data_IF_182785586391
#
_entry.id   IF_182785586391
#
_cell.length_a   1.000
_cell.length_b   1.000
_cell.length_c   1.000
_cell.angle_alpha   90.00
_cell.angle_beta   90.00
_cell.angle_gamma   90.00
#
_symmetry.space_group_name_H-M   'P 1'
#
loop_
_entity.id
_entity.type
_entity.pdbx_description
1 polymer ?
#
# COMPACT_ATOMS: atom_id res chain seq x y z
N UNK A 1 -39.22 19.37 29.82
CA UNK A 1 -37.79 18.88 30.04
C UNK A 1 -36.20 19.61 29.37
N UNK A 2 -36.56 20.30 28.07
CA UNK A 2 -35.82 20.86 27.27
C UNK A 2 -35.11 21.99 27.68
N UNK A 3 -35.14 22.30 28.59
CA UNK A 3 -35.08 23.77 29.31
C UNK A 3 -33.43 23.60 30.45
N UNK A 4 -33.03 22.16 31.17
CA UNK A 4 -31.86 21.81 31.56
C UNK A 4 -30.54 22.08 30.70
N UNK A 5 -29.74 22.54 30.85
CA UNK A 5 -28.51 22.73 30.51
C UNK A 5 -27.46 21.14 30.14
N UNK A 6 -27.88 20.46 31.56
CA UNK A 6 -27.07 19.16 31.41
C UNK A 6 -28.09 18.23 30.39
N UNK A 7 -29.23 18.14 30.10
CA UNK A 7 -30.17 17.94 28.58
C UNK A 7 -29.96 18.13 27.73
N UNK A 8 -29.47 19.25 27.11
CA UNK A 8 -28.81 19.68 25.71
C UNK A 8 -27.48 19.35 25.25
N UNK A 9 -26.20 19.50 26.42
CA UNK A 9 -25.17 18.54 26.53
C UNK A 9 -25.38 17.02 26.25
N UNK A 10 -26.09 16.70 26.87
CA UNK A 10 -26.54 15.41 25.92
C UNK A 10 -26.89 14.82 25.05
N UNK A 11 -28.05 15.51 24.55
CA UNK A 11 -28.47 15.77 23.31
C UNK A 11 -27.33 15.77 21.98
N UNK A 12 -26.36 17.09 22.76
CA UNK A 12 -25.36 17.65 21.62
C UNK A 12 -24.58 16.17 21.32
N UNK A 13 -24.10 15.42 22.68
CA UNK A 13 -23.33 14.44 22.54
C UNK A 13 -24.11 13.14 21.95
N UNK A 14 -25.37 13.24 22.00
CA UNK A 14 -25.60 12.04 21.39
C UNK A 14 -25.82 12.25 19.89
N UNK A 15 -26.39 13.54 19.64
CA UNK A 15 -26.34 14.11 17.76
C UNK A 15 -24.79 14.01 17.27
N UNK A 16 -23.54 14.29 18.12
CA UNK A 16 -22.43 13.79 17.24
C UNK A 16 -22.00 12.54 17.56
N UNK A 17 -22.53 11.88 18.31
CA UNK A 17 -21.99 10.49 18.22
C UNK A 17 -23.17 9.78 17.28
N UNK A 18 -24.12 10.22 16.75
CA UNK A 18 -25.21 9.91 15.74
C UNK A 18 -24.59 10.42 14.42
N UNK A 19 -23.79 11.35 14.11
CA UNK A 19 -22.69 11.73 12.73
C UNK A 19 -21.86 10.44 12.86
N UNK A 20 -21.44 9.88 13.50
CA UNK A 20 -20.90 8.70 13.04
C UNK A 20 -21.31 7.67 11.98
N UNK A 21 -23.13 7.57 12.02
CA UNK A 21 -23.83 6.89 10.76
C UNK A 21 -22.89 7.71 9.22
N UNK A 22 -23.20 9.27 9.35
CA UNK A 22 -22.91 10.06 7.98
C UNK A 22 -21.34 9.53 7.57
N UNK A 23 -20.55 9.51 8.87
CA UNK A 23 -18.95 9.51 8.87
C UNK A 23 -18.33 8.05 7.85
N UNK A 24 -19.61 7.13 8.56
CA UNK A 24 -19.69 5.73 8.17
C UNK A 24 -19.70 5.80 6.62
N UNK A 25 -20.79 6.05 6.21
CA UNK A 25 -20.98 6.08 4.72
C UNK A 25 -19.79 6.90 3.77
N UNK A 26 -19.48 7.95 3.68
CA UNK A 26 -18.60 8.60 3.45
C UNK A 26 -17.31 7.70 3.50
N UNK A 27 -16.78 6.93 4.88
CA UNK A 27 -15.73 5.96 4.95
C UNK A 27 -15.90 4.74 3.56
N UNK A 28 -17.02 4.36 3.43
CA UNK A 28 -17.16 2.98 2.86
C UNK A 28 -17.37 3.73 1.15
N UNK A 29 -17.80 4.95 1.25
CA UNK A 29 -17.45 5.35 -0.75
C UNK A 29 -16.30 5.38 -0.88
N UNK A 30 -15.37 6.29 0.14
CA UNK A 30 -13.57 6.34 0.09
C UNK A 30 -12.89 5.27 -0.17
N UNK A 31 -13.12 4.51 0.65
CA UNK A 31 -12.66 2.83 0.69
C UNK A 31 -13.17 1.97 -0.98
N UNK A 32 -14.61 2.49 -1.20
CA UNK A 32 -14.88 2.16 -2.25
C UNK A 32 -13.63 2.56 -3.84
N UNK A 33 -13.20 3.55 -3.61
CA UNK A 33 -12.82 4.67 -4.02
C UNK A 33 -11.06 4.06 -4.15
N UNK A 34 -10.38 3.54 -3.39
CA UNK A 34 -9.55 3.18 -2.77
C UNK A 34 -9.05 1.66 -3.70
N UNK A 35 -10.28 0.89 -3.14
CA UNK A 35 -9.89 -0.18 -4.19
C UNK A 35 -10.33 0.14 -5.38
N UNK A 36 -10.95 0.63 -5.94
CA UNK A 36 -11.30 1.13 -7.57
C UNK A 36 -9.79 1.30 -8.17
N UNK A 37 -8.92 2.44 -7.06
CA UNK A 37 -7.85 2.86 -7.29
C UNK A 37 -6.46 1.34 -7.30
N UNK A 38 -6.78 0.65 -6.37
CA UNK A 38 -5.54 -0.46 -6.62
C UNK A 38 -5.92 -1.30 -7.61
N UNK A 39 -7.54 -1.60 -7.67
CA UNK A 39 -7.53 -2.48 -9.27
C UNK A 39 -7.60 -1.80 -10.45
N UNK A 40 -6.86 -0.79 -10.88
CA UNK A 40 -6.57 -0.06 -11.55
C UNK A 40 -5.06 0.34 -11.44
N UNK A 41 -4.42 0.53 -10.78
CA UNK A 41 -3.05 0.01 -10.55
C UNK A 41 -2.49 -1.14 -10.94
N UNK A 42 -3.33 -2.58 -10.23
CA UNK A 42 -3.12 -3.88 -10.68
C UNK A 42 -2.89 -3.84 -11.94
N UNK A 43 -4.22 -4.31 -12.48
CA UNK A 43 -4.19 -3.68 -14.25
C UNK A 43 -3.19 -2.88 -14.82
N UNK A 44 -3.15 -1.43 -14.53
CA UNK A 44 -1.88 -0.79 -15.29
C UNK A 44 -0.10 -1.40 -15.18
N UNK A 45 -0.45 -1.64 -14.05
CA UNK A 45 0.91 -2.59 -13.63
C UNK A 45 0.92 -3.79 -14.38
N UNK A 46 0.09 -4.70 -14.20
CA UNK A 46 0.58 -5.98 -15.09
C UNK A 46 0.08 -5.86 -16.92
N UNK A 47 -0.52 -4.48 -17.53
CA UNK A 47 -0.37 -4.56 -18.56
C UNK A 47 0.80 -3.71 -18.98
N UNK A 48 1.59 -2.61 -18.04
CA UNK A 48 2.88 -2.53 -18.74
C UNK A 48 4.27 -3.29 -18.00
N UNK A 49 4.46 -4.14 -17.33
CA UNK A 49 5.03 -5.23 -17.23
C UNK A 49 5.43 -6.00 -16.21
N UNK A 50 4.22 -5.49 -14.75
CA UNK A 50 4.17 -5.79 -13.28
C UNK A 50 5.16 -5.56 -12.17
N UNK A 51 4.99 -6.10 -11.39
CA UNK A 51 6.31 -6.23 -10.49
C UNK A 51 7.23 -7.11 -11.07
N UNK A 52 8.80 -6.85 -11.18
CA UNK A 52 9.71 -7.61 -11.58
C UNK A 52 11.08 -8.11 -10.69
N UNK A 53 11.54 -9.19 -10.72
CA UNK A 53 12.30 -10.00 -9.86
C UNK A 53 13.08 -10.73 -10.88
N UNK A 54 14.25 -10.02 -10.70
CA UNK A 54 15.63 -10.97 -11.61
C UNK A 54 16.15 -11.84 -11.37
N UNK A 55 15.95 -13.38 -11.08
CA UNK A 55 16.71 -14.25 -10.66
C UNK A 55 18.04 -14.34 -10.43
N UNK A 56 18.79 -13.39 -11.00
CA UNK A 56 20.01 -13.31 -11.63
C UNK A 56 20.89 -14.51 -12.91
N UNK A 57 21.78 -14.20 -13.35
CA UNK A 57 22.28 -15.30 -14.39
C UNK A 57 22.88 -16.06 -13.56
N UNK A 58 22.46 -17.56 -14.37
CA UNK A 58 23.11 -18.89 -13.83
C UNK A 58 23.29 -19.53 -15.01
N UNK A 59 24.42 -20.24 -15.05
CA UNK A 59 24.86 -21.40 -15.67
C UNK A 59 24.15 -22.75 -16.01
N UNK A 60 23.55 -23.33 -16.63
CA UNK A 60 22.71 -24.13 -16.47
C UNK A 60 23.60 -25.24 -17.25
N UNK A 61 23.39 -26.47 -17.39
CA UNK A 61 24.14 -27.76 -18.18
C UNK A 61 23.15 -28.97 -18.00
N UNK A 62 22.37 -29.67 -18.93
CA UNK A 62 21.50 -30.64 -19.29
C UNK A 62 22.34 -31.52 -18.98
N UNK A 63 21.89 -32.67 -18.31
CA UNK A 63 22.71 -33.74 -17.65
C UNK A 63 21.64 -35.11 -17.90
N UNK A 64 22.29 -36.07 -18.83
CA UNK A 64 21.21 -37.51 -18.82
C UNK A 64 22.21 -38.61 -18.48
N UNK A 65 21.53 -39.84 -17.80
CA UNK A 65 21.60 -40.42 -17.39
C UNK A 65 20.12 -41.68 -16.91
N UNK A 66 20.69 -42.69 -16.10
CA UNK A 66 19.84 -43.71 -15.92
C UNK A 66 18.20 -43.05 -15.19
N UNK A 67 16.84 -43.52 -15.72
CA UNK A 67 15.94 -42.66 -15.39
C UNK A 67 15.09 -44.30 -15.40
N UNK A 68 14.12 -44.77 -13.86
CA UNK A 68 13.55 -45.46 -14.01
C UNK A 68 12.12 -44.98 -15.21
N UNK A 69 11.68 -45.62 -16.37
CA UNK A 69 10.23 -45.50 -16.24
C UNK A 69 9.10 -46.45 -16.30
N UNK A 70 8.24 -46.15 -15.81
CA UNK A 70 6.87 -47.49 -15.92
C UNK A 70 6.58 -47.14 -17.69
N UNK A 71 6.75 -48.43 -17.59
CA UNK A 71 6.21 -49.08 -18.88
C UNK A 71 4.93 -50.07 -19.09
N UNK A 72 3.80 -49.14 -19.60
CA UNK A 72 2.84 -50.42 -20.06
C UNK A 72 2.90 -51.67 -20.75
N UNK A 73 2.59 -52.54 -19.82
CA UNK A 73 3.05 -53.63 -20.94
C UNK A 73 1.18 -54.90 -20.79
N UNK A 74 1.06 -55.21 -22.13
CA UNK A 74 0.20 -56.25 -21.58
C UNK A 74 1.00 -57.61 -20.96
N UNK A 75 0.29 -57.71 -19.51
CA UNK A 75 1.08 -59.04 -19.13
C UNK A 75 0.16 -60.09 -19.03
N UNK A 76 0.74 -61.21 -19.26
CA UNK A 76 -0.34 -62.96 -19.60
C UNK A 76 -0.38 -63.20 -17.52
N UNK A 77 -1.61 -62.91 -16.72
CA UNK A 77 -1.56 -63.52 -15.81
C UNK A 77 -1.61 -64.94 -15.60
N UNK A 78 -0.32 -65.38 -14.43
CA UNK A 78 0.41 -67.09 -14.43
C UNK A 78 -0.89 -67.57 -14.30
N UNK A 79 -2.05 -66.97 -13.21
CA UNK A 79 -2.07 -67.78 -12.90
C UNK A 79 -4.25 -68.30 -13.49
N UNK A 80 -4.70 -67.01 -14.35
CA UNK A 80 -5.60 -67.05 -15.10
C UNK A 80 -5.37 -66.91 -16.94
N UNK A 81 -4.07 -66.94 -16.82
CA UNK A 81 -3.95 -66.83 -18.62
C UNK A 81 -4.69 -65.61 -19.68
N UNK A 82 -5.26 -64.30 -18.77
CA UNK A 82 -6.02 -63.68 -19.26
C UNK A 82 -4.35 -62.18 -19.49
N UNK A 83 -4.88 -61.69 -20.64
CA UNK A 83 -3.97 -60.23 -20.71
C UNK A 83 -4.39 -59.19 -20.12
N UNK A 84 -3.80 -58.99 -18.96
CA UNK A 84 -3.95 -57.62 -18.08
C UNK A 84 -3.17 -56.69 -18.49
N UNK A 85 -3.88 -55.18 -18.56
CA UNK A 85 -2.65 -54.15 -18.59
C UNK A 85 -1.98 -54.13 -17.19
N UNK A 86 -0.03 -54.18 -17.36
CA UNK A 86 0.66 -54.39 -16.44
C UNK A 86 1.74 -53.10 -16.58
N UNK A 87 2.10 -52.93 -15.16
CA UNK A 87 3.02 -51.60 -15.10
C UNK A 87 4.84 -52.60 -14.85
N UNK A 88 5.73 -52.34 -16.15
CA UNK A 88 6.55 -52.75 -15.59
C UNK A 88 8.25 -51.74 -15.26
N UNK A 89 8.87 -51.06 -14.20
CA UNK A 89 9.86 -50.30 -14.64
C UNK A 89 11.06 -50.75 -15.38
N UNK A 90 11.49 -49.85 -16.24
CA UNK A 90 12.11 -50.02 -17.35
C UNK A 90 13.39 -49.10 -16.72
N UNK A 91 14.96 -49.28 -16.78
CA UNK A 91 15.81 -48.50 -16.61
C UNK A 91 16.17 -47.85 -17.97
N UNK A 92 16.10 -47.08 -18.41
CA UNK A 92 16.43 -46.37 -19.92
C UNK A 92 17.16 -44.59 -19.33
N UNK A 93 17.71 -45.01 -20.38
CA UNK A 93 18.88 -43.21 -20.36
C UNK A 93 17.44 -42.17 -20.94
N UNK A 94 17.56 -40.88 -20.03
CA UNK A 94 16.58 -40.13 -20.18
C UNK A 94 17.22 -39.10 -19.48
N UNK A 95 16.59 -37.59 -19.42
CA UNK A 95 16.95 -36.45 -19.03
C UNK A 95 16.79 -36.34 -17.80
N UNK A 96 18.10 -36.00 -16.78
CA UNK A 96 17.69 -35.77 -15.11
C UNK A 96 17.69 -34.47 -14.88
N UNK A 97 17.49 -34.17 -13.46
CA UNK A 97 17.65 -32.28 -12.65
C UNK A 97 18.92 -31.85 -13.45
N UNK A 98 18.93 -31.19 -14.20
CA UNK A 98 20.21 -29.68 -15.02
C UNK A 98 21.21 -29.72 -13.88
N UNK A 99 22.44 -29.39 -13.80
CA UNK A 99 23.46 -29.28 -13.48
C UNK A 99 23.30 -27.24 -13.19
N UNK A 100 23.49 -27.02 -12.04
CA UNK A 100 23.08 -25.48 -11.89
C UNK A 100 24.28 -25.05 -11.78
N UNK A 101 25.16 -23.63 -11.94
CA UNK A 101 26.44 -23.11 -11.39
C UNK A 101 26.13 -21.85 -11.56
N UNK A 102 26.29 -21.37 -10.36
CA UNK A 102 26.51 -20.10 -10.20
C UNK A 102 27.69 -18.75 -10.28
N UNK A 103 27.61 -17.16 -10.79
CA UNK A 103 28.84 -16.92 -10.98
C UNK A 103 29.58 -16.76 -9.80
N UNK A 104 31.12 -16.81 -9.96
CA UNK A 104 31.81 -16.49 -9.22
C UNK A 104 32.11 -15.16 -8.55
N UNK A 105 31.72 -13.70 -9.76
CA UNK A 105 31.02 -12.71 -9.56
C UNK A 105 30.00 -11.93 -10.42
N UNK A 106 28.81 -11.30 -9.46
CA UNK A 106 27.84 -10.72 -9.91
C UNK A 106 28.15 -9.25 -10.11
N UNK A 107 28.35 -8.61 -11.12
CA UNK A 107 28.18 -6.93 -10.79
C UNK A 107 27.50 -6.45 -11.93
N UNK A 108 26.22 -5.98 -11.15
CA UNK A 108 25.22 -5.12 -11.85
C UNK A 108 24.83 -3.67 -11.62
N UNK A 109 24.12 -3.50 -12.66
CA UNK A 109 24.09 -1.83 -12.49
C UNK A 109 22.49 -1.60 -13.21
N UNK A 110 21.36 -0.99 -12.48
CA UNK A 110 20.00 -0.89 -12.98
C UNK A 110 19.86 0.61 -12.40
N UNK A 111 19.73 1.23 -14.07
CA UNK A 111 18.82 2.49 -14.40
C UNK A 111 17.66 2.42 -13.81
N UNK A 112 16.83 2.89 -13.52
CA UNK A 112 15.52 3.52 -13.20
C UNK A 112 14.77 4.29 -13.65
N UNK A 113 14.00 4.66 -14.78
CA UNK A 113 13.37 6.25 -15.24
C UNK A 113 11.82 6.34 -14.27
N UNK A 114 11.37 6.46 -13.90
CA UNK A 114 10.00 5.98 -13.61
C UNK A 114 8.68 7.95 -13.92
N UNK A 115 7.88 7.20 -14.54
CA UNK A 115 6.85 7.91 -15.26
C UNK A 115 5.71 7.62 -14.91
N UNK A 116 4.78 8.35 -14.61
CA UNK A 116 3.69 8.29 -14.41
C UNK A 116 2.58 8.01 -15.95
N UNK A 117 1.76 7.17 -15.34
CA UNK A 117 0.69 6.30 -15.96
C UNK A 117 -0.70 6.83 -15.98
N UNK A 118 -1.74 7.11 -16.75
CA UNK A 118 -3.22 7.45 -16.27
C UNK A 118 -4.12 5.95 -16.86
N UNK A 119 -4.88 5.75 -16.20
CA UNK A 119 -6.34 5.17 -16.62
C UNK A 119 -7.78 5.61 -15.70
N UNK A 120 -8.29 6.53 -16.78
CA UNK A 120 -9.56 7.74 -16.01
C UNK A 120 -8.77 8.67 -15.12
N UNK A 121 -8.83 8.87 -13.93
CA UNK A 121 -8.98 9.67 -12.88
C UNK A 121 -7.70 9.07 -12.46
N UNK A 122 -6.98 8.05 -12.14
CA UNK A 122 -5.93 7.37 -11.71
C UNK A 122 -5.16 7.20 -12.07
N UNK A 123 -3.51 7.49 -11.60
CA UNK A 123 -2.52 7.68 -11.51
C UNK A 123 -1.08 6.30 -10.78
N UNK A 124 -0.50 6.03 -11.94
CA UNK A 124 0.16 4.95 -11.38
C UNK A 124 1.47 5.25 -11.80
N UNK A 125 2.26 4.79 -10.90
CA UNK A 125 3.84 4.82 -11.23
C UNK A 125 3.94 3.87 -11.92
N UNK A 126 4.73 3.78 -12.91
CA UNK A 126 5.59 2.72 -14.04
C UNK A 126 7.26 3.37 -14.24
N UNK A 127 8.02 1.88 -14.27
CA UNK A 127 9.07 2.50 -14.99
C UNK A 127 9.95 1.88 -15.81
N UNK A 128 10.64 2.25 -16.70
CA UNK A 128 11.51 1.57 -17.41
C UNK A 128 12.90 1.67 -16.75
N UNK A 129 13.92 0.35 -17.27
CA UNK A 129 14.61 -0.14 -16.36
C UNK A 129 16.00 -0.32 -17.24
N UNK A 130 16.98 0.11 -17.28
CA UNK A 130 18.11 -0.53 -18.08
C UNK A 130 18.89 -1.30 -17.12
N UNK A 131 19.12 -2.49 -17.45
CA UNK A 131 20.20 -3.66 -16.85
C UNK A 131 20.98 -4.05 -17.27
N UNK A 132 22.84 -3.42 -16.70
CA UNK A 132 23.70 -3.97 -16.96
C UNK A 132 23.96 -4.97 -16.24
N UNK A 133 24.50 -6.61 -16.28
CA UNK A 133 24.96 -7.64 -16.11
C UNK A 133 26.51 -8.33 -16.30
N UNK A 134 27.17 -8.23 -15.29
CA UNK A 134 28.66 -9.04 -15.73
C UNK A 134 28.58 -9.58 -14.91
N UNK A 135 28.86 -11.11 -15.40
CA UNK A 135 28.72 -12.70 -14.43
C UNK A 135 30.03 -13.50 -14.97
N UNK A 136 30.45 -13.54 -13.95
CA UNK A 136 31.84 -14.32 -14.32
C UNK A 136 32.00 -15.93 -13.82
N UNK A 137 31.93 -16.75 -14.30
CA UNK A 137 31.65 -17.93 -13.61
C UNK A 137 32.70 -18.93 -13.91
N UNK A 138 32.98 -20.16 -12.81
CA UNK A 138 34.12 -20.65 -12.54
C UNK A 138 32.98 -21.82 -12.89
N UNK A 139 33.36 -23.63 -13.78
CA UNK A 139 33.00 -24.59 -13.99
C UNK A 139 33.88 -25.76 -12.92
N UNK A 140 33.02 -25.79 -11.70
CA UNK A 140 34.07 -26.76 -10.59
C UNK A 140 34.22 -28.10 -11.32
N UNK A 141 34.13 -29.31 -10.21
CA UNK A 141 34.72 -30.56 -10.38
C UNK A 141 32.74 -30.56 -10.08
N UNK A 142 32.18 -31.40 -10.22
CA UNK A 142 30.52 -31.81 -10.66
C UNK A 142 30.84 -33.61 -10.39
N UNK A 143 31.86 -33.86 -10.34
CA UNK A 143 31.94 -35.45 -10.30
C UNK A 143 30.92 -36.50 -8.98
N UNK A 144 30.98 -35.37 -7.85
CA UNK A 144 30.35 -35.89 -6.52
C UNK A 144 29.10 -35.28 -6.69
N UNK A 145 28.53 -34.91 -7.60
CA UNK A 145 27.15 -34.25 -7.91
C UNK A 145 26.65 -35.36 -8.58
N UNK A 146 27.09 -35.98 -9.47
CA UNK A 146 26.25 -36.84 -10.43
C UNK A 146 26.18 -38.57 -9.96
N UNK A 147 25.16 -38.37 -10.37
CA UNK A 147 24.69 -40.69 -10.16
C UNK A 147 25.59 -41.09 -11.16
N UNK A 148 25.53 -42.40 -10.44
CA UNK A 148 26.39 -43.69 -11.38
C UNK A 148 25.77 -43.69 -12.91
N UNK A 149 26.73 -43.32 -13.75
CA UNK A 149 25.88 -43.62 -15.37
C UNK A 149 25.33 -42.12 -15.51
N UNK A 150 25.11 -41.06 -14.71
CA UNK A 150 24.75 -40.03 -14.85
C UNK A 150 26.39 -39.08 -15.64
N UNK A 151 26.02 -38.11 -16.59
CA UNK A 151 26.78 -37.59 -17.58
C UNK A 151 26.43 -35.95 -17.70
N UNK A 152 26.37 -35.06 -17.94
CA UNK A 152 26.51 -33.65 -18.45
C UNK A 152 27.24 -33.30 -19.68
N UNK A 153 25.91 -32.81 -20.96
CA UNK A 153 25.81 -32.38 -21.63
C UNK A 153 26.52 -30.87 -21.81
N UNK A 154 28.07 -31.09 -21.60
CA UNK A 154 28.68 -29.51 -21.76
C UNK A 154 28.50 -29.00 -23.10
N UNK A 155 28.77 -29.59 -23.90
CA UNK A 155 27.72 -28.89 -25.79
C UNK A 155 26.52 -27.81 -25.39
N UNK A 156 25.52 -28.72 -24.68
CA UNK A 156 24.23 -28.27 -24.55
C UNK A 156 24.50 -27.25 -23.45
N UNK A 157 25.28 -26.26 -22.63
CA UNK A 157 25.28 -25.49 -21.66
C UNK A 157 24.65 -24.67 -22.31
N UNK A 158 23.71 -23.31 -21.18
CA UNK A 158 23.10 -22.55 -21.35
C UNK A 158 23.31 -21.11 -20.04
N UNK A 159 23.25 -19.97 -20.40
CA UNK A 159 22.55 -18.95 -19.41
C UNK A 159 21.60 -18.62 -19.45
N UNK A 160 20.82 -19.07 -18.20
CA UNK A 160 19.55 -18.26 -17.87
C UNK A 160 19.74 -17.40 -16.95
N UNK A 161 18.10 -16.02 -17.40
CA UNK A 161 18.29 -15.36 -16.32
C UNK A 161 16.61 -15.11 -15.99
N UNK A 162 16.43 -15.48 -14.94
CA UNK A 162 15.03 -15.59 -14.57
C UNK A 162 14.04 -14.42 -14.05
N UNK A 163 12.91 -13.84 -14.93
CA UNK A 163 12.12 -13.02 -14.41
C UNK A 163 10.78 -13.57 -14.25
N UNK A 164 10.47 -12.33 -13.37
CA UNK A 164 9.12 -12.26 -13.21
C UNK A 164 7.91 -12.82 -14.41
N UNK A 165 8.41 -11.99 -15.27
CA UNK A 165 7.38 -12.12 -16.48
C UNK A 165 8.04 -11.61 -17.98
N UNK A 166 8.47 -11.93 -19.15
CA UNK A 166 8.47 -11.45 -20.07
C UNK A 166 8.39 -10.38 -20.94
N UNK A 167 7.02 -10.28 -20.46
CA UNK A 167 5.73 -9.39 -21.09
C UNK A 167 6.77 -7.72 -20.40
N UNK A 168 7.26 -7.28 -19.77
CA UNK A 168 8.00 -6.27 -19.39
C UNK A 168 9.64 -6.31 -20.33
N UNK A 169 9.96 -7.18 -21.31
CA UNK A 169 11.50 -6.91 -21.85
C UNK A 169 11.14 -5.92 -22.55
N UNK A 170 12.08 -5.25 -23.19
CA UNK A 170 12.11 -3.89 -24.06
C UNK A 170 13.11 -3.94 -25.32
N UNK A 171 13.20 -2.94 -26.03
CA UNK A 171 14.46 -3.10 -26.79
C UNK A 171 15.08 -3.83 -26.95
N UNK A 172 16.57 -3.93 -27.30
CA UNK A 172 17.74 -5.14 -27.63
C UNK A 172 18.07 -5.52 -26.37
N UNK A 173 18.15 -6.82 -26.27
CA UNK A 173 18.30 -7.45 -25.44
C UNK A 173 19.90 -8.31 -25.72
N UNK A 174 20.85 -8.13 -25.19
CA UNK A 174 22.43 -8.50 -25.95
C UNK A 174 23.15 -9.00 -24.59
N UNK A 175 23.39 -10.81 -25.22
CA UNK A 175 24.54 -11.50 -24.20
C UNK A 175 25.29 -11.22 -25.34
N UNK A 176 26.81 -11.55 -24.49
CA UNK A 176 28.14 -11.76 -25.14
C UNK A 176 28.95 -12.16 -23.98
N UNK A 177 29.77 -13.20 -24.85
CA UNK A 177 30.92 -13.74 -24.10
C UNK A 177 32.48 -13.35 -25.07
N UNK A 178 33.15 -11.98 -24.55
CA UNK A 178 34.23 -11.47 -25.42
C UNK A 178 33.49 -10.91 -26.75
N UNK A 179 33.97 -11.00 -27.80
CA UNK A 179 33.37 -10.60 -28.97
C UNK A 179 32.34 -11.27 -29.40
N UNK A 180 31.54 -12.33 -28.87
CA UNK A 180 30.78 -12.95 -29.47
C UNK A 180 29.34 -12.75 -28.96
N UNK A 181 28.58 -12.78 -29.50
CA UNK A 181 27.41 -12.21 -29.50
C UNK A 181 26.17 -13.99 -29.47
N UNK A 182 25.89 -13.89 -28.27
CA UNK A 182 25.29 -15.27 -27.84
C UNK A 182 23.44 -15.07 -28.16
N UNK A 183 22.99 -15.26 -28.95
CA UNK A 183 21.32 -15.53 -28.96
C UNK A 183 20.67 -16.00 -28.08
N UNK A 184 19.48 -14.97 -27.33
CA UNK A 184 18.68 -15.48 -26.47
C UNK A 184 17.59 -15.38 -27.01
N UNK A 185 16.82 -16.40 -26.10
CA UNK A 185 15.70 -17.02 -26.90
C UNK A 185 14.37 -16.95 -25.20
N UNK A 186 13.33 -16.99 -25.68
CA UNK A 186 12.21 -17.44 -24.12
C UNK A 186 12.85 -18.50 -23.71
N UNK A 187 12.61 -18.56 -21.81
CA UNK A 187 13.16 -19.86 -21.66
C UNK A 187 11.41 -20.95 -21.75
N UNK A 188 11.99 -22.13 -21.52
CA UNK A 188 10.48 -23.11 -22.39
C UNK A 188 10.03 -23.64 -21.02
N UNK A 189 9.02 -24.84 -21.07
CA UNK A 189 8.65 -25.25 -19.96
C UNK A 189 7.56 -24.90 -18.92
N UNK A 190 7.20 -23.53 -19.13
CA UNK A 190 6.42 -22.94 -18.16
C UNK A 190 7.21 -21.91 -17.13
N UNK A 191 8.79 -22.00 -17.63
CA UNK A 191 9.45 -21.25 -16.64
C UNK A 191 9.47 -19.95 -17.55
N UNK A 192 9.51 -18.62 -17.04
CA UNK A 192 9.73 -17.08 -17.12
C UNK A 192 11.12 -16.70 -17.48
N UNK A 193 11.57 -15.59 -18.34
CA UNK A 193 12.72 -15.59 -18.29
C UNK A 193 13.57 -15.61 -19.45
N UNK A 194 14.86 -15.79 -20.04
CA UNK A 194 15.62 -15.51 -21.21
C UNK A 194 16.33 -16.51 -21.18
N UNK A 195 16.79 -16.97 -21.89
CA UNK A 195 18.34 -18.28 -21.96
C UNK A 195 19.45 -18.12 -23.39
N UNK A 196 20.38 -17.95 -23.55
CA UNK A 196 21.31 -18.24 -24.41
C UNK A 196 22.08 -19.12 -24.32
N UNK A 197 22.23 -20.23 -25.34
CA UNK A 197 23.24 -21.36 -25.58
C UNK A 197 24.44 -20.97 -25.98
N UNK A 198 25.40 -21.24 -24.89
CA UNK A 198 26.32 -21.69 -25.14
C UNK A 198 27.84 -22.24 -25.62
N UNK A 199 27.59 -23.42 -25.64
CA UNK A 199 28.42 -24.26 -26.01
C UNK A 199 29.08 -24.79 -24.42
N UNK A 200 30.11 -25.77 -24.82
CA UNK A 200 31.17 -26.07 -23.38
C UNK A 200 31.43 -24.51 -22.96
N UNK A 201 31.43 -24.75 -21.33
CA UNK A 201 31.22 -23.40 -21.09
C UNK A 201 32.91 -23.80 -20.18
N UNK A 202 33.77 -25.22 -20.37
CA UNK A 202 35.07 -25.10 -19.88
C UNK A 202 36.32 -24.70 -20.64
N UNK A 203 35.63 -23.34 -21.30
CA UNK A 203 36.85 -23.40 -22.34
C UNK A 203 37.65 -21.71 -21.33
N UNK A 204 38.45 -20.93 -22.17
CA UNK A 204 39.49 -19.44 -21.63
C UNK A 204 38.62 -18.28 -20.66
N UNK A 205 37.06 -18.56 -21.86
CA UNK A 205 36.40 -17.39 -21.15
C UNK A 205 34.92 -17.62 -20.71
N UNK A 206 34.93 -16.90 -19.22
CA UNK A 206 33.26 -17.10 -19.49
C UNK A 206 33.31 -16.16 -18.12
N UNK A 207 33.49 -15.03 -18.99
CA UNK A 207 32.75 -13.44 -18.94
C UNK A 207 31.75 -13.39 -19.44
N UNK A 208 30.51 -13.15 -18.60
CA UNK A 208 29.04 -12.73 -19.22
C UNK A 208 28.88 -11.02 -19.36
N UNK A 209 28.93 -10.90 -20.45
CA UNK A 209 28.26 -9.42 -20.09
C UNK A 209 26.38 -9.19 -20.97
N UNK A 210 25.43 -9.03 -20.19
CA UNK A 210 24.52 -8.83 -20.75
C UNK A 210 23.53 -7.26 -20.39
N UNK A 211 23.25 -6.98 -21.28
CA UNK A 211 22.69 -5.78 -21.79
C UNK A 211 21.01 -6.01 -21.61
N UNK A 212 19.62 -5.54 -20.74
CA UNK A 212 18.58 -5.96 -20.93
C UNK A 212 17.89 -4.20 -20.57
N UNK A 213 16.59 -4.24 -21.17
CA UNK A 213 15.90 -3.38 -20.89
C UNK A 213 14.27 -3.92 -20.43
N UNK A 214 13.79 -3.45 -19.86
CA UNK A 214 12.55 -3.79 -18.77
C UNK A 214 11.46 -2.50 -18.33
N UNK A 215 10.42 -2.90 -19.10
CA UNK A 215 9.28 -2.71 -18.09
C UNK A 215 8.82 -2.91 -16.90
N UNK A 216 8.59 -2.49 -15.97
CA UNK A 216 7.36 -2.86 -14.78
C UNK A 216 7.50 -1.72 -13.97
N UNK A 217 6.48 -2.00 -12.87
CA UNK A 217 5.83 -1.34 -11.83
C UNK A 217 5.92 -2.03 -10.39
N UNK A 218 5.56 -0.98 -9.50
CA UNK A 218 5.48 -1.50 -7.70
C UNK A 218 7.10 -1.83 -7.46
N UNK A 219 7.76 -2.61 -7.64
CA UNK A 219 8.61 -3.43 -7.43
C UNK A 219 9.68 -3.71 -8.44
N UNK A 220 11.52 -3.55 -8.37
CA UNK A 220 12.35 -4.01 -9.06
C UNK A 220 13.12 -4.74 -7.99
N UNK A 221 13.12 -6.18 -8.47
CA UNK A 221 14.06 -6.81 -7.54
C UNK A 221 14.80 -7.81 -8.27
N UNK A 222 16.33 -7.75 -7.14
CA UNK A 222 17.16 -8.86 -7.88
C UNK A 222 17.40 -9.88 -6.68
N UNK A 223 17.83 -11.08 -7.15
CA UNK A 223 18.52 -12.43 -6.29
C UNK A 223 19.74 -12.15 -6.46
N UNK A 224 21.03 -12.25 -5.58
CA UNK A 224 22.23 -11.90 -5.26
C UNK A 224 22.61 -13.32 -5.68
N UNK A 225 23.25 -13.69 -6.86
CA UNK A 225 23.46 -14.94 -7.37
C UNK A 225 24.81 -15.29 -7.25
N UNK A 226 25.74 -14.05 -7.15
CA UNK A 226 27.00 -14.40 -7.07
C UNK A 226 27.88 -14.98 -6.38
N UNK A 227 29.21 -15.58 -6.08
CA UNK A 227 29.70 -15.64 -4.88
C UNK A 227 30.21 -14.29 -3.69
N UNK A 228 30.06 -13.24 -4.99
CA UNK A 228 30.31 -11.62 -4.28
C UNK A 228 29.33 -10.75 -5.76
N UNK A 229 28.13 -10.73 -4.76
CA UNK A 229 27.54 -9.99 -5.72
C UNK A 229 27.55 -8.43 -5.60
N UNK A 230 27.42 -7.67 -6.62
CA UNK A 230 28.21 -5.99 -6.15
C UNK A 230 26.72 -5.89 -7.24
N UNK A 231 25.50 -4.85 -6.70
CA UNK A 231 24.58 -4.04 -7.18
C UNK A 231 24.81 -2.69 -6.85
N UNK A 232 24.15 -1.78 -8.02
CA UNK A 232 23.80 -0.51 -7.80
C UNK A 232 22.48 -0.33 -8.50
N UNK A 233 21.87 0.32 -8.01
CA UNK A 233 20.46 0.67 -8.23
C UNK A 233 20.30 2.08 -7.98
N UNK A 234 19.89 2.77 -9.57
CA UNK A 234 19.66 4.47 -9.52
C UNK A 234 18.36 4.53 -10.36
N UNK A 235 17.76 5.88 -10.16
CA UNK A 235 16.64 6.36 -10.88
C UNK A 235 16.50 7.95 -10.02
N UNK A 236 15.58 8.62 -11.19
CA UNK A 236 14.73 9.74 -11.12
C UNK A 236 13.87 10.18 -10.05
N UNK A 237 13.46 8.97 -9.19
CA UNK A 237 12.67 8.61 -7.89
C UNK A 237 12.65 9.55 -6.43
N UNK A 238 12.34 10.74 -6.25
CA UNK A 238 13.10 11.21 -5.09
C UNK A 238 12.38 10.21 -3.61
N UNK A 239 11.77 9.45 -3.69
CA UNK A 239 10.92 8.22 -3.08
C UNK A 239 11.31 7.04 -2.73
N UNK A 240 12.56 6.39 -2.87
CA UNK A 240 12.28 5.15 -3.13
C UNK A 240 11.95 4.24 -1.63
N UNK A 241 11.81 3.28 -1.47
CA UNK A 241 11.40 2.35 -0.24
C UNK A 241 12.28 1.38 -0.90
N UNK A 242 13.44 1.14 0.38
CA UNK A 242 14.26 -0.43 0.21
C UNK A 242 13.11 -1.40 0.37
N UNK A 243 13.52 -2.66 0.21
CA UNK A 243 12.28 -3.53 0.61
C UNK A 243 13.56 -5.18 0.19
N UNK A 244 12.29 -5.98 0.82
CA UNK A 244 13.06 -7.71 0.58
C UNK A 244 14.39 -7.66 1.46
N UNK A 245 15.24 -8.74 1.13
CA UNK A 245 15.99 -9.54 2.40
C UNK A 245 17.13 -8.84 2.63
N UNK A 246 17.66 -7.93 2.06
CA UNK A 246 19.02 -7.06 2.40
C UNK A 246 19.03 -5.71 2.23
N UNK A 247 18.90 -4.73 3.14
CA UNK A 247 19.31 -3.44 3.11
C UNK A 247 20.71 -2.66 2.62
N UNK A 248 20.59 -1.92 1.39
CA UNK A 248 21.98 -1.22 1.28
C UNK A 248 23.03 -1.16 1.93
N UNK A 249 24.46 -1.24 1.84
CA UNK A 249 25.62 -0.79 2.34
C UNK A 249 25.28 0.92 2.13
N UNK A 250 24.84 1.35 1.47
CA UNK A 250 25.16 2.75 0.88
C UNK A 250 23.65 2.93 0.34
N UNK A 251 23.03 4.45 0.29
CA UNK A 251 22.12 5.02 -0.28
C UNK A 251 22.70 6.35 -0.29
N UNK A 252 22.44 7.06 -1.31
CA UNK A 252 21.93 8.58 -1.46
C UNK A 252 20.60 8.88 -1.88
N UNK A 253 19.59 9.69 -1.42
CA UNK A 253 18.24 9.96 -1.76
C UNK A 253 17.99 11.27 -1.68
N UNK A 254 17.79 12.06 -2.90
CA UNK A 254 17.37 13.43 -2.69
C UNK A 254 16.56 13.98 -3.55
N UNK A 255 15.89 15.05 -4.08
CA UNK A 255 14.57 15.48 -4.55
C UNK A 255 14.80 15.35 -6.31
N UNK A 256 16.40 15.10 -6.93
CA UNK A 256 16.42 14.49 -8.32
C UNK A 256 16.38 12.86 -8.49
N UNK A 257 16.34 11.74 -7.18
CA UNK A 257 16.73 10.07 -7.40
C UNK A 257 17.15 9.94 -6.20
N UNK A 258 17.26 8.96 -6.43
CA UNK A 258 18.54 8.05 -5.28
C UNK A 258 19.41 7.27 -6.52
N UNK A 259 20.46 6.59 -5.39
CA UNK A 259 21.46 5.69 -6.03
C UNK A 259 21.35 4.96 -4.41
N UNK A 260 21.70 3.36 -4.29
CA UNK A 260 21.43 2.72 -3.75
C UNK A 260 23.23 1.67 -3.74
N UNK A 261 23.54 0.88 -3.22
CA UNK A 261 24.69 0.34 -3.47
C UNK A 261 24.83 -1.22 -2.80
N UNK A 262 24.73 -2.39 -2.61
CA UNK A 262 24.86 -3.56 -1.97
C UNK A 262 26.41 -4.47 -2.76
N UNK A 263 26.69 -4.95 -1.76
CA UNK A 263 27.81 -5.97 -1.44
C UNK A 263 27.53 -7.34 -0.60
N UNK A 264 26.83 -8.43 -1.67
CA UNK A 264 25.85 -9.60 -0.78
C UNK A 264 27.15 -10.80 -0.96
N UNK A 265 27.80 -11.28 -0.09
CA UNK A 265 28.73 -12.46 0.23
C UNK A 265 27.74 -13.56 0.41
N UNK A 266 28.30 -15.14 -0.78
CA UNK A 266 27.22 -16.19 -0.30
C UNK A 266 27.14 -16.21 1.01
N UNK A 267 27.33 -16.20 1.50
CA UNK A 267 27.57 -16.76 3.26
C UNK A 267 26.57 -15.99 3.90
N UNK A 268 25.76 -14.99 3.40
CA UNK A 268 24.86 -14.16 3.70
C UNK A 268 23.49 -14.90 3.40
N UNK A 269 23.51 -16.03 2.38
CA UNK A 269 22.30 -16.47 1.47
C UNK A 269 22.21 -17.81 1.36
N UNK A 270 21.26 -18.59 1.93
CA UNK A 270 20.92 -20.22 1.45
C UNK A 270 21.08 -21.10 0.38
N UNK A 271 22.12 -20.28 -0.50
CA UNK A 271 22.12 -20.52 -2.18
C UNK A 271 23.80 -21.19 -2.34
N UNK A 272 23.41 -22.44 -2.33
CA UNK A 272 24.65 -23.66 -3.06
C UNK A 272 25.27 -22.92 -4.29
N UNK A 273 26.47 -22.79 -4.62
CA UNK A 273 26.83 -22.16 -5.55
C UNK A 273 26.86 -23.22 -7.00
N UNK A 274 26.97 -23.95 -6.50
CA UNK A 274 26.29 -25.24 -7.41
C UNK A 274 25.34 -26.51 -7.24
N UNK A 275 24.53 -27.00 -7.43
CA UNK A 275 23.38 -27.64 -7.29
C UNK A 275 22.50 -28.66 -8.47
N UNK A 276 21.62 -29.30 -8.15
CA UNK A 276 21.08 -30.33 -9.36
C UNK A 276 19.68 -29.65 -9.16
N UNK A 277 18.89 -29.04 -10.45
CA UNK A 277 17.90 -28.66 -10.34
C UNK A 277 17.81 -26.81 -10.08
N UNK A 278 16.96 -26.16 -10.15
CA UNK A 278 16.77 -24.50 -10.13
C UNK A 278 15.50 -24.63 -8.97
N UNK A 279 15.87 -24.29 -7.54
CA UNK A 279 15.78 -23.85 -6.15
C UNK A 279 14.84 -22.39 -6.61
N UNK A 280 14.02 -21.95 -7.48
CA UNK A 280 13.31 -20.75 -7.29
C UNK A 280 13.09 -20.69 -6.02
N UNK A 281 12.16 -21.17 -5.32
CA UNK A 281 11.42 -20.93 -4.09
C UNK A 281 12.30 -20.45 -2.99
N UNK A 282 13.51 -20.91 -2.90
CA UNK A 282 15.26 -19.73 -1.90
C UNK A 282 15.46 -19.47 -2.82
N UNK A 283 15.14 -19.17 -4.30
CA UNK A 283 16.38 -17.99 -4.82
C UNK A 283 15.21 -16.68 -4.17
N UNK A 284 13.98 -16.65 -4.67
CA UNK A 284 13.20 -15.99 -4.95
C UNK A 284 12.81 -15.28 -3.26
N UNK A 285 13.12 -15.94 -2.37
CA UNK A 285 13.25 -15.06 -0.67
C UNK A 285 14.35 -14.72 -0.58
N UNK A 286 15.36 -14.61 -1.41
CA UNK A 286 16.97 -13.53 -1.33
C UNK A 286 16.63 -12.50 -2.21
N UNK A 287 15.01 -12.23 -2.70
CA UNK A 287 15.40 -11.49 -3.71
C UNK A 287 15.28 -9.38 -2.65
N UNK A 288 15.56 -8.94 -3.39
CA UNK A 288 16.26 -7.20 -2.46
C UNK A 288 16.05 -6.13 -3.69
N UNK A 289 15.44 -5.13 -3.45
CA UNK A 289 15.89 -4.17 -4.37
C UNK A 289 14.95 -2.59 -3.81
N UNK A 290 14.25 -2.91 -4.72
CA UNK A 290 13.39 -1.06 -4.35
C UNK A 290 11.98 -1.54 -4.56
N UNK A 291 10.91 -0.56 -3.80
CA UNK A 291 9.51 -0.36 -4.22
C UNK A 291 9.12 0.70 -4.27
N UNK A 292 8.62 0.92 -5.50
CA UNK A 292 8.54 2.88 -5.84
C UNK A 292 6.53 2.77 -5.39
N UNK A 293 6.77 3.19 -4.08
CA UNK A 293 5.48 3.47 -3.29
C UNK A 293 4.98 5.17 -3.73
N UNK A 294 3.50 5.27 -4.23
CA UNK A 294 3.62 6.89 -3.99
C UNK A 294 2.96 7.33 -2.59
N UNK A 295 4.06 8.15 -2.05
CA UNK A 295 3.48 8.57 -0.77
C UNK A 295 2.85 9.12 -0.33
N UNK A 296 1.66 9.71 -1.42
CA UNK A 296 0.66 10.71 -0.90
C UNK A 296 -0.37 10.16 -1.45
N UNK A 297 -0.89 9.20 -1.46
CA UNK A 297 -2.33 8.67 -1.94
C UNK A 297 -3.14 9.91 -1.26
N UNK A 298 -3.70 10.45 -1.99
CA UNK A 298 -5.23 11.26 -1.60
C UNK A 298 -6.26 10.24 -0.93
N UNK A 299 -6.34 9.42 -1.50
CA UNK A 299 -7.43 8.33 -0.86
C UNK A 299 -7.38 8.06 0.55
N UNK A 300 -6.08 7.96 0.98
CA UNK A 300 -5.41 7.29 2.34
C UNK A 300 -5.51 8.56 2.97
N UNK A 301 -5.12 9.85 2.66
CA UNK A 301 -5.58 10.91 3.12
C UNK A 301 -6.89 11.55 3.52
N UNK A 302 -7.82 11.37 2.54
CA UNK A 302 -9.17 11.44 2.29
C UNK A 302 -9.89 10.68 3.75
N UNK A 303 -9.46 9.38 3.74
CA UNK A 303 -9.73 7.78 4.64
C UNK A 303 -9.07 8.76 5.85
N UNK A 304 -8.13 8.92 6.01
CA UNK A 304 -7.72 9.88 7.77
C UNK A 304 -8.74 10.88 8.06
N UNK A 305 -8.82 11.56 7.25
CA UNK A 305 -9.85 12.72 7.31
C UNK A 305 -11.18 12.45 7.38
N UNK A 306 -12.05 11.42 7.18
CA UNK A 306 -12.74 10.98 8.05
C UNK A 306 -12.82 10.13 9.23
N UNK A 307 -12.14 9.36 9.16
CA UNK A 307 -11.10 8.96 11.56
C UNK A 307 -10.99 9.92 12.29
N UNK A 308 -11.04 11.71 11.48
CA UNK A 308 -10.66 12.93 12.57
C UNK A 308 -12.06 13.44 12.33
N UNK A 309 -12.48 13.38 11.21
CA UNK A 309 -13.78 14.30 11.38
C UNK A 309 -14.71 14.19 12.47
N UNK A 310 -14.65 12.72 13.33
CA UNK A 310 -15.44 12.86 14.43
C UNK A 310 -15.21 13.92 15.81
N UNK A 311 -13.31 14.18 15.72
CA UNK A 311 -13.49 15.06 16.38
C UNK A 311 -13.59 16.88 15.73
N UNK A 312 -13.40 17.17 14.71
CA UNK A 312 -13.87 18.24 13.84
C UNK A 312 -15.49 18.78 14.33
N UNK A 313 -16.31 17.54 14.25
CA UNK A 313 -17.73 17.88 14.39
C UNK A 313 -18.27 17.75 16.34
N UNK A 314 -17.18 17.35 16.74
CA UNK A 314 -17.70 17.31 18.28
C UNK A 314 -17.25 18.51 18.62
N UNK A 315 -16.01 19.03 18.33
CA UNK A 315 -16.00 20.51 18.58
C UNK A 315 -15.99 21.29 17.87
N UNK A 316 -16.84 21.14 16.83
CA UNK A 316 -17.99 22.49 15.95
C UNK A 316 -19.13 22.54 16.99
N UNK A 317 -19.78 21.13 17.64
CA UNK A 317 -20.72 21.39 18.17
C UNK A 317 -20.85 22.08 19.64
N UNK A 318 -19.71 21.84 20.35
CA UNK A 318 -19.25 22.24 21.81
C UNK A 318 -18.83 23.72 21.21
N UNK A 319 -18.61 24.55 20.23
CA UNK A 319 -18.44 25.41 20.17
C UNK A 319 -19.50 26.08 19.69
N UNK A 320 -20.40 25.69 18.84
CA UNK A 320 -22.32 26.19 18.71
C UNK A 320 -22.83 26.21 20.12
N UNK A 321 -22.68 25.27 21.05
CA UNK A 321 -23.44 24.98 21.80
C UNK A 321 -22.47 26.12 23.25
N UNK A 322 -21.58 26.52 23.44
CA UNK A 322 -20.89 27.39 23.95
C UNK A 322 -20.95 29.01 23.40
N UNK A 323 -21.19 28.95 22.39
CA UNK A 323 -21.20 30.41 21.62
C UNK A 323 -22.84 30.95 21.90
N UNK A 324 -23.67 29.89 22.03
CA UNK A 324 -25.35 30.09 21.76
C UNK A 324 -25.99 31.02 22.94
N UNK A 325 -25.20 30.25 23.90
CA UNK A 325 -25.71 30.04 25.29
C UNK A 325 -25.78 31.69 25.54
N UNK A 326 -24.59 32.68 25.35
CA UNK A 326 -24.92 34.01 26.02
C UNK A 326 -25.57 34.94 24.66
N UNK A 327 -25.98 34.10 23.65
CA UNK A 327 -26.81 34.94 22.65
C UNK A 327 -28.22 35.49 23.15
N UNK A 328 -28.64 35.53 24.24
CA UNK A 328 -29.94 36.15 24.55
C UNK A 328 -31.00 35.48 23.91
N UNK A 329 -30.95 34.39 22.59
CA UNK A 329 -31.67 34.22 21.86
C UNK A 329 -32.30 32.73 22.11
N UNK A 330 -33.42 32.37 21.19
CA UNK A 330 -34.09 30.95 21.59
C UNK A 330 -33.07 30.12 21.24
N UNK A 331 -32.98 29.06 21.91
CA UNK A 331 -32.05 27.77 21.69
C UNK A 331 -31.84 27.25 20.52
N UNK A 332 -30.92 26.62 19.63
CA UNK A 332 -30.67 26.28 18.72
C UNK A 332 -31.60 25.04 18.33
N UNK A 333 -32.39 24.59 17.24
CA UNK A 333 -33.05 23.75 17.06
C UNK A 333 -32.29 21.94 16.95
N UNK A 334 -32.54 20.60 17.52
CA UNK A 334 -31.32 19.87 17.52
C UNK A 334 -31.59 19.57 16.16
N UNK A 335 -32.24 19.61 14.91
CA UNK A 335 -32.17 20.10 13.15
C UNK A 335 -31.22 20.80 12.91
N UNK A 336 -30.51 21.73 13.36
CA UNK A 336 -29.81 22.72 12.99
C UNK A 336 -28.53 21.90 13.32
N UNK A 337 -28.17 21.63 14.36
CA UNK A 337 -27.02 20.77 14.77
C UNK A 337 -26.32 19.58 13.42
N UNK A 338 -27.36 19.09 13.36
CA UNK A 338 -27.46 18.12 12.39
C UNK A 338 -27.33 18.43 10.96
N UNK A 339 -27.77 19.29 10.92
CA UNK A 339 -27.30 20.30 9.29
C UNK A 339 -25.88 20.60 9.19
N UNK A 340 -25.72 21.27 10.88
CA UNK A 340 -23.84 21.17 10.99
C UNK A 340 -22.62 20.25 10.60
N UNK A 341 -23.43 19.15 11.53
CA UNK A 341 -22.79 17.51 11.27
C UNK A 341 -22.78 17.35 9.81
N UNK A 342 -23.82 17.04 9.26
CA UNK A 342 -24.00 16.80 7.46
C UNK A 342 -23.17 17.73 6.51
N UNK A 343 -22.78 19.04 7.02
CA UNK A 343 -21.89 19.50 6.64
C UNK A 343 -20.95 19.36 6.39
N UNK A 344 -20.25 18.72 8.20
CA UNK A 344 -19.06 18.54 8.39
C UNK A 344 -18.52 17.12 7.83
N UNK A 345 -19.93 16.34 7.28
CA UNK A 345 -19.59 15.34 6.75
C UNK A 345 -19.31 15.34 5.20
N UNK A 346 -20.02 16.13 4.62
CA UNK A 346 -19.63 16.63 3.03
C UNK A 346 -18.23 17.51 2.75
N UNK A 347 -17.57 17.57 3.45
CA UNK A 347 -16.23 18.48 3.67
C UNK A 347 -15.60 17.36 3.01
N UNK A 348 -15.27 16.28 3.40
CA UNK A 348 -14.81 14.86 3.54
C UNK A 348 -14.98 14.73 1.84
N UNK A 349 -16.38 14.72 1.60
CA UNK A 349 -16.55 14.11 0.35
C UNK A 349 -16.04 15.02 -0.76
N UNK A 350 -16.04 16.18 -0.48
CA UNK A 350 -15.24 17.41 -1.06
C UNK A 350 -14.11 17.09 -1.30
N UNK A 351 -13.30 17.24 -0.58
CA UNK A 351 -11.65 17.04 -0.83
C UNK A 351 -11.53 16.12 -1.66
N UNK A 352 -12.09 14.55 -1.68
CA UNK A 352 -12.06 13.27 -2.58
C UNK A 352 -12.58 14.08 -4.08
N UNK A 353 -13.44 14.76 -4.51
CA UNK A 353 -14.00 14.49 -5.43
C UNK A 353 -13.02 15.98 -5.92
N UNK A 354 -12.66 16.92 -5.35
CA UNK A 354 -11.79 17.74 -5.65
C UNK A 354 -10.07 17.50 -6.40
N UNK A 355 -9.68 16.80 -4.94
CA UNK A 355 -8.26 15.87 -5.21
C UNK A 355 -8.13 15.12 -6.35
N UNK A 356 -9.41 14.49 -6.61
CA UNK A 356 -9.10 13.64 -8.07
C UNK A 356 -8.56 14.84 -9.13
N UNK A 357 -9.01 15.81 -9.18
CA UNK A 357 -9.37 17.11 -10.53
C UNK A 357 -7.98 17.72 -10.09
N UNK A 358 -7.92 18.46 -8.99
CA UNK A 358 -6.32 19.79 -8.74
C UNK A 358 -5.91 19.17 -7.79
N UNK A 359 -5.58 18.16 -7.49
CA UNK A 359 -4.79 17.66 -6.28
C UNK A 359 -5.01 17.97 -4.64
N UNK A 360 -4.76 17.23 -3.99
CA UNK A 360 -4.71 17.25 -2.76
C UNK A 360 -5.26 18.50 -2.12
N UNK A 361 -3.43 19.51 -1.71
CA UNK A 361 -4.19 20.37 -1.23
C UNK A 361 -4.27 21.76 -1.37
N UNK A 362 -4.70 21.63 -2.78
CA UNK A 362 -5.86 22.77 -3.16
C UNK A 362 -7.07 22.33 -3.60
N UNK A 363 -7.69 20.97 -3.11
CA UNK A 363 -8.73 20.24 -2.80
C UNK A 363 -9.26 20.75 -1.71
N UNK A 364 -8.10 20.21 -0.54
CA UNK A 364 -8.29 21.06 0.69
C UNK A 364 -8.60 22.10 1.29
N UNK A 365 -8.14 23.12 0.58
CA UNK A 365 -8.06 24.30 0.98
C UNK A 365 -9.41 24.91 0.00
N UNK A 366 -9.54 24.49 -0.85
CA UNK A 366 -10.88 24.89 -1.04
C UNK A 366 -12.15 24.23 -1.07
N UNK A 367 -12.55 22.98 -0.35
CA UNK A 367 -13.28 22.42 0.81
C UNK A 367 -13.24 22.96 2.13
N UNK A 368 -12.20 23.00 2.74
CA UNK A 368 -12.52 23.67 3.87
C UNK A 368 -12.75 25.17 4.05
N UNK A 369 -12.33 26.02 2.75
CA UNK A 369 -12.65 27.67 3.07
C UNK A 369 -14.15 27.48 2.44
N UNK A 370 -14.67 26.42 1.79
CA UNK A 370 -15.90 26.27 1.48
C UNK A 370 -17.06 25.80 2.88
N UNK A 371 -16.57 25.13 3.49
CA UNK A 371 -17.22 24.33 4.48
C UNK A 371 -17.03 25.45 6.17
N UNK A 372 -16.20 25.96 6.17
CA UNK A 372 -16.05 27.23 6.98
C UNK A 372 -16.77 28.55 6.68
N UNK A 373 -17.41 28.91 6.05
CA UNK A 373 -18.10 29.88 5.08
C UNK A 373 -19.15 29.39 5.27
N UNK A 374 -19.73 28.35 4.78
CA UNK A 374 -21.15 28.01 4.67
C UNK A 374 -21.45 28.14 6.40
N UNK A 375 -20.40 27.18 7.64
CA UNK A 375 -21.49 27.32 8.79
C UNK A 375 -20.68 29.20 9.08
N UNK A 376 -20.12 29.61 9.06
CA UNK A 376 -20.01 31.19 9.01
C UNK A 376 -21.30 31.55 8.89
N UNK A 377 -21.91 31.69 7.90
CA UNK A 377 -23.15 31.97 7.14
C UNK A 377 -23.90 31.70 7.83
N UNK A 378 -23.98 29.95 8.01
CA UNK A 378 -25.38 30.00 8.79
C UNK A 378 -25.08 30.24 10.35
N UNK A 379 -24.24 30.05 10.97
CA UNK A 379 -24.08 30.54 12.45
C UNK A 379 -24.62 32.04 12.69
N UNK A 380 -24.39 32.99 11.44
CA UNK A 380 -24.80 34.34 11.18
C UNK A 380 -26.28 34.42 11.28
N UNK A 381 -26.72 33.64 10.06
CA UNK A 381 -27.86 34.16 9.43
C UNK A 381 -29.50 32.90 10.26
N UNK A 382 -28.55 31.67 10.68
CA UNK A 382 -29.72 30.62 11.08
C UNK A 382 -29.44 30.57 12.69
N UNK A 383 -28.61 30.50 12.74
CA UNK A 383 -28.07 30.63 14.67
C UNK A 383 -28.41 32.16 15.30
N UNK A 384 -27.83 33.33 14.46
CA UNK A 384 -28.34 34.63 14.84
C UNK A 384 -27.06 34.99 16.14
N UNK A 385 -25.96 34.51 15.96
CA UNK A 385 -25.00 34.04 16.73
C UNK A 385 -24.24 36.02 16.92
N UNK A 386 -25.01 36.53 15.58
CA UNK A 386 -24.08 37.70 15.78
C UNK A 386 -22.52 38.15 15.55
N UNK A 387 -22.11 39.10 16.75
CA UNK A 387 -20.71 39.17 16.47
C UNK A 387 -20.02 38.04 16.71
N UNK A 388 -20.33 37.13 17.37
CA UNK A 388 -19.49 35.65 18.16
C UNK A 388 -19.62 34.56 17.00
N UNK A 389 -19.74 35.35 15.77
CA UNK A 389 -19.50 33.80 15.00
C UNK A 389 -17.94 34.34 14.44
N UNK A 390 -17.36 35.12 14.38
CA UNK A 390 -16.19 35.47 14.53
C UNK A 390 -15.40 34.52 14.99
N UNK A 391 -16.04 34.12 16.32
CA UNK A 391 -15.16 32.80 17.26
C UNK A 391 -15.38 31.81 16.76
N UNK A 392 -16.91 31.29 16.52
CA UNK A 392 -17.10 29.96 15.69
C UNK A 392 -15.91 30.10 14.04
N UNK A 393 -15.67 31.22 13.63
CA UNK A 393 -15.04 31.04 12.37
C UNK A 393 -13.84 31.05 12.38
N UNK A 394 -13.19 31.63 13.32
CA UNK A 394 -11.72 31.44 13.96
C UNK A 394 -11.24 29.91 14.68
N UNK A 395 -11.94 29.48 15.44
CA UNK A 395 -12.01 27.98 15.82
C UNK A 395 -11.82 27.16 14.77
N UNK A 396 -13.17 27.05 14.05
CA UNK A 396 -13.26 26.10 12.77
C UNK A 396 -11.97 26.46 11.95
N UNK A 397 -11.42 27.92 11.36
CA UNK A 397 -10.08 27.84 10.80
C UNK A 397 -8.57 27.23 11.87
N UNK A 398 -8.37 27.65 13.02
CA UNK A 398 -7.55 26.44 13.56
C UNK A 398 -7.95 25.25 13.35
N UNK A 399 -9.12 24.49 13.80
CA UNK A 399 -9.41 23.27 14.01
C UNK A 399 -9.01 22.44 12.44
N UNK A 400 -9.21 22.96 10.94
CA UNK A 400 -8.85 22.43 9.98
C UNK A 400 -7.35 22.86 9.70
N UNK A 401 -6.69 23.75 9.86
CA UNK A 401 -5.34 24.18 9.81
C UNK A 401 -4.68 23.24 10.93
N UNK A 402 -4.76 22.79 12.00
CA UNK A 402 -4.55 21.39 12.59
C UNK A 402 -4.65 20.32 11.83
N UNK A 403 -5.61 19.88 11.11
CA UNK A 403 -6.18 18.77 10.44
C UNK A 403 -5.17 19.04 9.32
N UNK A 404 -5.38 20.06 8.99
CA UNK A 404 -4.28 19.84 7.40
C UNK A 404 -2.83 19.36 7.82
N UNK A 405 -2.13 19.84 8.80
CA UNK A 405 -1.13 19.33 9.25
C UNK A 405 -1.16 18.10 9.59
N UNK A 406 -2.14 17.38 10.33
CA UNK A 406 -2.33 16.10 10.61
C UNK A 406 -1.98 14.95 9.32
N UNK A 407 -2.99 15.48 8.24
CA UNK A 407 -3.45 14.95 7.22
C UNK A 407 -1.57 14.67 5.57
N UNK A 408 -0.51 15.92 6.36
CA UNK A 408 0.07 15.77 5.60
C UNK A 408 1.61 14.72 5.93
N UNK A 409 1.63 14.74 7.69
CA UNK A 409 2.08 14.00 8.21
C UNK A 409 2.06 12.38 8.70
N UNK A 410 2.30 11.38 7.71
CA UNK A 410 2.55 10.06 7.86
C UNK A 410 2.81 9.80 9.45
N UNK A 411 3.63 10.23 9.97
CA UNK A 411 4.20 9.63 11.25
C UNK A 411 4.10 10.60 12.33
N UNK A 412 3.12 11.62 12.50
CA UNK A 412 2.95 12.14 13.67
C UNK A 412 1.41 12.49 13.76
N UNK A 413 0.72 11.29 12.68
CA UNK A 413 -1.00 11.17 12.96
C UNK A 413 -1.28 11.17 14.01
N UNK A 414 -0.61 9.85 15.10
CA UNK A 414 -1.68 9.47 16.07
C UNK A 414 -0.69 10.27 17.33
N UNK A 415 -0.04 11.23 17.45
CA UNK A 415 0.74 12.25 18.19
C UNK A 415 -0.22 13.71 18.36
N UNK A 416 -0.24 13.91 16.91
CA UNK A 416 -1.02 15.19 16.60
C UNK A 416 -2.45 15.09 16.73
N UNK A 417 -3.05 13.83 16.81
CA UNK A 417 -4.86 13.52 16.54
C UNK A 417 -4.90 13.23 18.43
N UNK A 418 -4.35 12.43 18.68
CA UNK A 418 -4.39 12.65 20.65
C UNK A 418 -4.16 13.65 21.40
N UNK A 419 -3.08 14.43 20.93
CA UNK A 419 -2.75 15.83 21.71
C UNK A 419 -4.12 16.59 21.16
N UNK A 420 -4.54 16.92 20.30
CA UNK A 420 -5.93 17.43 20.17
C UNK A 420 -7.10 16.98 20.68
N UNK A 421 -7.12 15.76 20.59
CA UNK A 421 -8.25 15.10 21.60
C UNK A 421 -8.34 15.42 23.15
N UNK A 422 -7.02 15.52 23.33
CA UNK A 422 -6.98 15.54 24.78
C UNK A 422 -6.93 17.32 24.99
N UNK A 423 -6.55 18.08 24.35
CA UNK A 423 -6.73 19.92 24.37
C UNK A 423 -8.30 19.85 24.33
N UNK A 424 -8.71 18.95 23.17
CA UNK A 424 -10.15 19.59 23.52
C UNK A 424 -10.64 18.86 24.67
N UNK A 425 -10.97 17.60 25.41
CA UNK A 425 -11.33 17.42 26.63
C UNK A 425 -10.83 18.48 27.76
N UNK A 426 -9.46 18.99 27.62
CA UNK A 426 -9.08 20.27 28.88
C UNK A 426 -9.89 21.15 28.33
N UNK A 427 -10.49 21.92 27.38
CA UNK A 427 -10.97 22.67 26.82
C UNK A 427 -12.48 22.99 27.44
N UNK A 428 -13.11 22.07 26.90
CA UNK A 428 -14.33 21.40 27.21
C UNK A 428 -14.50 21.67 28.68
N UNK A 429 -13.45 20.43 29.76
CA UNK A 429 -13.49 20.93 31.01
C UNK A 429 -13.26 22.36 31.79
N UNK A 430 -12.32 23.34 31.26
CA UNK A 430 -12.21 24.40 31.42
C UNK A 430 -13.70 25.23 31.40
N UNK A 431 -14.04 25.24 30.45
CA UNK A 431 -15.27 25.88 29.83
C UNK A 431 -16.49 25.39 30.45
N UNK A 432 -16.61 24.66 30.99
CA UNK A 432 -18.21 23.60 31.79
C UNK A 432 -17.92 23.39 32.95
N UNK A 433 -16.64 24.64 33.51
CA UNK A 433 -16.34 24.39 35.28
C UNK A 433 -17.36 25.35 36.09
N UNK A 434 -17.85 26.24 35.41
CA UNK A 434 -19.19 27.29 35.99
C UNK A 434 -20.19 26.55 35.94
N UNK A 435 -20.73 25.53 35.02
CA UNK A 435 -22.11 25.23 34.93
C UNK A 435 -22.73 24.34 35.98
N UNK A 436 -24.42 25.52 36.09
CA UNK A 436 -24.99 24.25 36.86
C UNK A 436 -25.82 23.49 36.22
N UNK A 437 -25.57 22.05 36.19
CA UNK A 437 -25.48 20.40 35.50
C UNK A 437 -27.23 20.61 35.98
N UNK A 438 -27.76 21.29 37.37
CA UNK A 438 -29.16 20.31 37.49
C UNK A 438 -30.11 21.43 37.61
N UNK A 439 -29.98 22.20 37.16
CA UNK A 439 -31.12 23.56 37.11
C UNK A 439 -31.67 24.16 37.98
N UNK A 440 -32.29 25.45 38.23
CA UNK A 440 -32.75 26.26 39.11
C UNK A 440 -33.54 25.33 40.02
N UNK A 441 -33.80 25.34 41.04
CA UNK A 441 -35.07 24.68 42.28
C UNK A 441 -36.21 25.43 41.43
N UNK A 442 -37.30 24.95 40.67
CA UNK A 442 -38.95 25.55 40.77
C UNK A 442 -39.19 25.56 42.42
N UNK A 443 -39.37 27.06 42.54
CA UNK A 443 -39.74 27.56 43.56
C UNK A 443 -40.97 26.78 44.00
N UNK A 444 -41.31 26.06 45.39
CA UNK A 444 -42.44 25.74 45.86
C UNK A 444 -43.62 26.61 45.20
N UNK A 445 -44.73 25.22 44.58
CA UNK A 445 -45.99 25.81 44.19
C UNK A 445 -46.56 26.57 45.44
N UNK A 446 -47.00 27.78 45.32
CA UNK A 446 -47.76 28.13 46.70
C UNK A 446 -48.82 27.49 46.45
N UNK A 447 -49.53 27.22 47.89
CA UNK A 447 -50.83 26.24 48.37
C UNK A 447 -51.48 26.93 47.80
N UNK A 448 -52.98 26.46 46.90
CA UNK A 448 -53.95 27.13 46.61
C UNK A 448 -54.50 28.06 47.70
N UNK A 449 -54.60 29.51 47.89
CA UNK A 449 -55.44 29.88 49.05
C UNK A 449 -56.71 29.50 48.99
N UNK A 450 -57.49 28.52 49.66
CA UNK A 450 -58.74 27.94 49.24
C UNK A 450 -59.73 29.09 49.58
N UNK A 451 -60.22 29.61 48.33
CA UNK A 451 -61.68 30.40 48.63
C UNK A 451 -62.66 29.89 49.62
N UNK A 452 -63.05 30.95 50.35
CA UNK A 452 -64.09 30.59 51.63
C UNK A 452 -65.10 30.28 50.97
N UNK A 453 -66.12 29.25 51.40
CA UNK A 453 -66.83 28.99 50.84
C UNK A 453 -68.45 29.93 51.03
N UNK A 454 -69.11 30.42 50.28
CA UNK A 454 -70.28 31.01 50.30
C UNK A 454 -71.62 30.79 51.60
N UNK A 455 -71.74 31.56 52.37
CA UNK A 455 -72.68 31.24 53.73
C UNK A 455 -74.12 31.35 52.19
N UNK A 456 -75.15 30.08 53.54
CA UNK A 456 -76.38 29.78 52.96
C UNK A 456 -77.03 31.21 53.00
N UNK A 457 -78.30 30.84 52.10
CA UNK A 457 -79.15 31.84 51.83
C UNK A 457 -80.03 32.15 53.37
N UNK A 458 -80.84 33.13 53.13
CA UNK A 458 -81.82 33.07 54.71
C UNK A 458 -82.70 32.82 54.10
N UNK A 459 -83.89 32.06 55.08
CA UNK A 459 -84.89 31.28 55.02
C UNK A 459 -86.39 32.46 55.29
N UNK A 460 -86.79 32.65 53.92
CA UNK A 460 -88.14 33.71 54.15
C UNK A 460 -89.25 33.20 54.74
N UNK A 461 -89.88 33.26 55.75
CA UNK A 461 -91.10 33.50 56.18
C UNK A 461 -92.30 33.59 55.30
#
# INVERSE_FOLDING_TARGET
MLNRPGARFLIVGFLALMMAVPLFLVGSIIDGRLSASRDVQDRVSREWGGSQTLSGPRLVVPVRGPVVQTVSEMMRDPQTGEERQGARQVTVTGEQAPLVILPETLDSTLTAHITERRRGIFTVPVYTVDITLDATFTVPDVAALMEAGAAPLWDQARIELGLTTNSGIRGETALTRGDRLIRLEPMSAGATGIAGAIGDPRGTDQNYHLTLALNGAEHLMMVPVGRTSRITMAGDWPHPSFDGAFLPDSRDVGPQGYEARWTIPHLARPLAQVTRGVDEATAANQAFGLAFYQPNDFYQQAYRATTYSILLIAMTFLTVLLTERGSGHRPAHPVQYILVGLAQSVFVLLIVAYAEHIGFARAYLGASTATILLLALFGWAGLKLGQRVWVLTALLTVLYAVMYLILRSSDYALLAGSTLAFLAIAATMIATRNEDWYGQPRPPSRPAVATPTPSPPPTAA
#
